data_IF_972417306266
#
_entry.id   IF_972417306266
#
_cell.length_a   1.000
_cell.length_b   1.000
_cell.length_c   1.000
_cell.angle_alpha   90.00
_cell.angle_beta   90.00
_cell.angle_gamma   90.00
#
_symmetry.space_group_name_H-M   'P 1'
#
loop_
_entity.id
_entity.type
_entity.pdbx_description
1 polymer ?
#
# COMPACT_ATOMS: atom_id res chain seq x y z
N UNK A 1 -8.33 3.24 14.74
CA UNK A 1 -7.19 1.79 15.04
C UNK A 1 -6.87 2.45 16.68
N UNK A 2 -6.68 1.70 17.35
CA UNK A 2 -6.46 1.87 18.78
C UNK A 2 -5.23 2.27 18.77
N UNK A 3 -4.66 3.29 19.69
CA UNK A 3 -3.13 3.13 19.60
C UNK A 3 -2.79 3.17 21.10
N UNK A 4 -1.29 2.89 21.39
CA UNK A 4 -1.24 3.25 22.98
C UNK A 4 -1.30 4.38 23.53
N UNK A 5 -1.37 5.35 22.79
CA UNK A 5 -2.10 6.46 23.01
C UNK A 5 -3.56 7.14 23.72
N UNK A 6 -4.31 6.22 23.45
CA UNK A 6 -6.20 5.98 23.38
C UNK A 6 -6.01 5.12 25.06
N UNK A 7 -5.07 4.81 25.71
CA UNK A 7 -5.44 4.02 27.02
C UNK A 7 -4.26 4.69 28.20
N UNK A 8 -4.48 3.91 29.32
CA UNK A 8 -3.53 4.19 30.55
C UNK A 8 -3.12 2.76 30.98
N UNK A 9 -2.06 2.15 31.88
CA UNK A 9 -2.10 1.53 32.45
C UNK A 9 -2.29 1.33 33.91
N UNK A 10 -3.12 0.86 34.53
CA UNK A 10 -3.52 0.78 36.03
C UNK A 10 -2.63 0.35 36.95
N UNK A 11 -1.77 -0.38 36.29
CA UNK A 11 -0.49 -1.36 37.62
C UNK A 11 1.08 -1.49 36.79
N UNK A 12 1.63 0.16 36.54
CA UNK A 12 2.47 0.38 35.62
C UNK A 12 3.48 -0.74 36.70
N UNK A 13 3.81 -0.01 37.91
CA UNK A 13 4.83 -0.81 38.14
C UNK A 13 4.54 -2.12 38.93
N UNK A 14 3.46 -2.84 38.49
CA UNK A 14 3.35 -4.49 38.67
C UNK A 14 3.38 -4.98 37.60
N UNK A 15 3.53 -4.53 36.46
CA UNK A 15 4.13 -5.37 35.37
C UNK A 15 5.59 -5.93 34.91
N UNK A 16 5.32 -7.48 34.57
CA UNK A 16 6.57 -7.68 34.57
C UNK A 16 7.80 -7.39 34.16
N UNK A 17 8.52 -7.69 34.09
CA UNK A 17 9.44 -6.71 33.23
C UNK A 17 9.82 -7.58 31.74
N UNK A 18 9.89 -9.16 31.76
CA UNK A 18 9.66 -9.96 30.44
C UNK A 18 8.64 -9.44 29.74
N UNK A 19 7.66 -8.51 30.49
CA UNK A 19 6.54 -8.02 29.27
C UNK A 19 6.68 -6.53 28.45
N UNK A 20 7.87 -6.11 29.23
CA UNK A 20 8.36 -4.43 29.19
C UNK A 20 8.96 -4.70 27.89
N UNK A 21 8.48 -3.63 26.85
CA UNK A 21 10.26 -3.55 25.54
C UNK A 21 11.71 -3.04 26.40
N UNK A 22 12.91 -3.50 26.30
CA UNK A 22 14.09 -2.80 26.56
C UNK A 22 14.08 -1.43 25.85
N UNK A 23 13.73 -1.10 24.35
CA UNK A 23 14.14 -0.04 23.98
C UNK A 23 12.62 1.40 24.55
N UNK A 24 11.46 0.60 24.63
CA UNK A 24 10.70 2.34 24.87
C UNK A 24 10.30 2.16 26.37
N UNK A 25 10.54 0.88 27.55
CA UNK A 25 10.32 0.75 28.37
C UNK A 25 8.55 0.21 28.44
N UNK A 26 7.89 0.44 27.65
CA UNK A 26 6.55 -0.12 27.50
C UNK A 26 6.30 -1.13 27.29
N UNK A 27 5.04 -1.82 27.80
CA UNK A 27 4.38 -3.26 27.68
C UNK A 27 4.34 -3.54 26.02
N UNK A 28 4.83 -4.69 25.68
CA UNK A 28 5.30 -5.19 24.27
C UNK A 28 3.97 -4.92 23.29
N UNK A 29 4.15 -4.05 22.39
CA UNK A 29 3.42 -4.06 21.61
C UNK A 29 3.79 -4.14 19.88
N UNK A 30 2.78 -5.80 19.33
CA UNK A 30 3.39 -6.45 18.49
C UNK A 30 4.60 -7.50 18.28
N UNK A 31 4.64 -8.08 19.58
CA UNK A 31 6.38 -8.31 20.10
C UNK A 31 6.68 -8.80 18.77
N UNK A 32 8.28 -8.68 18.74
CA UNK A 32 9.38 -9.53 17.74
C UNK A 32 10.59 -10.55 18.27
N UNK A 33 10.78 -11.67 18.43
CA UNK A 33 11.81 -12.13 19.20
C UNK A 33 13.04 -12.46 18.18
N UNK A 34 14.23 -12.20 18.45
CA UNK A 34 15.57 -12.43 17.93
C UNK A 34 16.18 -14.34 18.41
N UNK A 35 15.75 -15.11 17.12
CA UNK A 35 16.37 -16.28 17.13
C UNK A 35 17.18 -16.53 18.16
N UNK A 36 18.56 -15.74 17.64
CA UNK A 36 19.88 -16.45 18.04
C UNK A 36 19.87 -15.55 19.34
N UNK A 37 19.60 -15.09 20.08
CA UNK A 37 19.82 -14.50 21.26
C UNK A 37 18.56 -14.04 22.78
N UNK A 38 16.98 -14.70 22.21
CA UNK A 38 15.50 -14.72 22.84
C UNK A 38 15.21 -13.22 23.07
N UNK A 39 16.02 -12.13 22.52
CA UNK A 39 15.51 -11.05 23.66
C UNK A 39 14.33 -10.33 22.41
N UNK A 40 13.33 -9.89 23.30
CA UNK A 40 11.77 -9.42 22.52
C UNK A 40 11.52 -7.76 22.49
N UNK A 41 11.10 -7.91 21.66
CA UNK A 41 10.90 -5.80 21.33
C UNK A 41 9.46 -5.45 20.59
N UNK A 42 9.27 -4.55 20.65
CA UNK A 42 8.21 -3.84 20.13
C UNK A 42 8.64 -4.03 18.62
N UNK A 43 7.59 -4.47 17.34
CA UNK A 43 7.75 -4.37 16.21
C UNK A 43 8.71 -3.05 15.54
N UNK A 44 8.14 -1.79 15.83
CA UNK A 44 8.28 -0.90 15.94
C UNK A 44 9.69 -0.27 16.41
N UNK A 45 9.84 -0.39 17.50
CA UNK A 45 10.99 0.05 18.13
C UNK A 45 12.54 -0.92 17.75
N UNK A 46 12.24 -2.10 17.23
CA UNK A 46 13.49 -2.64 16.77
C UNK A 46 13.52 -2.48 15.16
N UNK A 47 12.29 -2.19 14.50
CA UNK A 47 12.97 -1.96 13.24
C UNK A 47 13.34 -0.57 13.01
N UNK A 48 13.11 0.46 14.02
CA UNK A 48 13.15 1.85 13.82
C UNK A 48 14.95 1.75 14.21
N UNK A 49 15.44 0.82 15.41
CA UNK A 49 16.53 1.12 15.66
C UNK A 49 17.43 -0.01 14.47
N UNK A 50 17.13 -0.78 14.42
CA UNK A 50 17.69 -1.50 12.95
C UNK A 50 17.86 -0.98 11.69
N UNK A 51 17.31 0.52 11.41
CA UNK A 51 18.09 1.17 10.54
C UNK A 51 19.52 1.72 10.40
N UNK A 52 19.94 1.46 11.46
CA UNK A 52 20.63 2.08 12.02
C UNK A 52 22.14 1.05 12.67
N UNK A 53 21.68 -0.17 12.98
CA UNK A 53 22.48 -0.85 14.35
C UNK A 53 22.34 -2.35 13.13
N UNK A 54 22.65 -3.60 12.96
CA UNK A 54 22.53 -4.59 12.53
C UNK A 54 23.07 -5.51 14.39
N UNK A 55 22.57 -4.98 15.21
CA UNK A 55 23.09 -5.66 16.91
C UNK A 55 21.69 -5.93 17.08
N UNK A 56 21.61 -6.94 18.37
CA UNK A 56 21.12 -6.45 19.74
C UNK A 56 20.92 -5.84 20.41
N UNK A 57 19.95 -4.61 20.72
CA UNK A 57 19.93 -3.42 21.66
C UNK A 57 20.67 -4.30 22.54
N UNK A 58 19.98 -5.19 23.26
CA UNK A 58 19.91 -5.78 24.81
C UNK A 58 21.80 -6.33 24.94
N UNK A 59 21.77 -7.34 24.29
CA UNK A 59 23.26 -8.31 24.43
C UNK A 59 24.60 -7.56 23.47
N UNK A 60 23.84 -6.58 22.16
CA UNK A 60 24.66 -6.91 21.11
C UNK A 60 25.24 -7.54 20.49
N UNK A 61 24.38 -9.12 20.18
CA UNK A 61 24.58 -10.28 19.20
C UNK A 61 24.62 -9.44 17.89
N UNK A 62 25.48 -9.83 17.24
CA UNK A 62 25.14 -9.21 15.58
C UNK A 62 23.85 -10.37 14.86
N UNK A 63 22.95 -9.58 14.11
CA UNK A 63 21.79 -9.72 13.74
C UNK A 63 21.27 -9.00 12.20
N UNK A 64 20.15 -9.94 11.48
CA UNK A 64 19.90 -9.29 10.88
C UNK A 64 17.93 -8.91 10.67
N UNK A 65 17.41 -8.56 10.00
CA UNK A 65 16.09 -8.06 10.33
C UNK A 65 14.92 -9.44 9.92
N UNK A 66 16.30 -10.18 9.44
CA UNK A 66 15.47 -11.71 8.93
C UNK A 66 15.32 -12.50 10.41
N UNK A 67 15.89 -12.30 11.30
CA UNK A 67 16.29 -13.36 12.25
C UNK A 67 15.09 -12.78 13.50
N UNK A 68 14.29 -11.76 12.84
CA UNK A 68 13.18 -11.72 14.00
C UNK A 68 12.03 -12.40 13.38
N UNK A 69 11.30 -13.09 14.64
CA UNK A 69 9.90 -13.49 14.46
C UNK A 69 8.74 -13.12 15.41
N UNK A 70 7.23 -12.99 15.04
CA UNK A 70 6.66 -12.70 15.92
C UNK A 70 6.43 -13.36 16.95
N UNK A 71 6.35 -13.22 18.21
CA UNK A 71 5.77 -13.83 18.94
C UNK A 71 4.81 -14.80 19.25
N UNK A 72 4.34 -16.25 18.60
CA UNK A 72 3.52 -17.04 19.02
C UNK A 72 3.19 -17.60 20.51
N UNK A 73 3.98 -17.25 21.42
CA UNK A 73 3.72 -18.59 22.49
C UNK A 73 2.38 -17.75 23.07
N UNK A 74 1.35 -18.73 23.48
CA UNK A 74 0.16 -17.78 23.75
C UNK A 74 0.11 -18.01 25.16
N UNK A 75 0.75 -18.61 26.78
CA UNK A 75 0.56 -18.38 27.70
C UNK A 75 1.49 -16.69 27.70
N UNK A 76 2.68 -16.62 26.81
CA UNK A 76 2.74 -15.05 27.10
C UNK A 76 2.01 -13.56 26.27
N UNK A 77 1.18 -13.73 25.53
CA UNK A 77 0.65 -13.14 24.62
C UNK A 77 -0.55 -13.25 25.66
N UNK A 78 -0.95 -13.77 26.36
CA UNK A 78 -2.29 -13.82 27.48
C UNK A 78 -1.88 -12.97 28.36
N UNK A 79 -0.33 -13.32 29.30
CA UNK A 79 -0.07 -12.32 30.50
C UNK A 79 0.12 -10.87 29.68
N UNK A 80 0.66 -10.93 28.79
CA UNK A 80 0.46 -9.47 27.87
C UNK A 80 -1.23 -8.78 27.75
N UNK A 81 -2.26 -10.16 27.18
CA UNK A 81 -3.25 -9.22 27.06
C UNK A 81 -4.19 -9.20 28.56
N UNK A 82 -3.50 -9.68 29.38
CA UNK A 82 -4.51 -9.85 30.31
C UNK A 82 -3.83 -8.29 31.36
N UNK A 83 -3.40 -7.74 31.32
CA UNK A 83 -3.14 -5.65 31.49
C UNK A 83 -4.16 -5.46 31.84
N UNK A 84 -4.29 -4.88 32.90
CA UNK A 84 -5.75 -4.14 33.14
C UNK A 84 -4.95 -2.72 32.60
N UNK A 85 -5.71 -1.69 31.15
CA UNK A 85 -5.93 -0.71 31.20
C UNK A 85 -7.55 0.21 31.50
N UNK A 86 -6.95 1.63 31.60
CA UNK A 86 -8.24 2.74 31.66
C UNK A 86 -7.93 3.55 30.31
N UNK A 87 -9.24 3.63 29.64
CA UNK A 87 -9.83 4.45 28.83
C UNK A 87 -9.26 5.65 29.03
N UNK A 88 -8.69 6.62 28.40
CA UNK A 88 -8.62 8.24 28.68
C UNK A 88 -9.88 8.90 27.83
N UNK A 89 -10.65 8.28 27.12
CA UNK A 89 -11.97 9.19 26.12
C UNK A 89 -13.06 8.89 27.81
N UNK A 90 -13.50 7.54 27.93
CA UNK A 90 -14.82 7.64 28.75
C UNK A 90 -14.34 7.42 30.30
N UNK A 91 -12.96 7.29 30.74
CA UNK A 91 -12.73 6.50 31.90
C UNK A 91 -12.96 5.18 32.51
N UNK A 92 -13.40 4.44 31.48
CA UNK A 92 -13.61 3.40 31.80
C UNK A 92 -12.24 2.31 32.46
N UNK A 93 -11.97 1.76 33.65
CA UNK A 93 -11.05 1.23 33.87
C UNK A 93 -11.31 -0.55 33.98
N UNK A 94 -10.31 -1.32 34.08
CA UNK A 94 -9.86 -2.54 34.00
C UNK A 94 -10.67 -3.57 32.95
N UNK A 95 -10.39 -2.66 32.30
CA UNK A 95 -10.53 -3.04 30.44
C UNK A 95 -9.21 -4.05 30.36
N UNK A 96 -9.23 -5.25 30.09
CA UNK A 96 -8.12 -6.21 29.82
C UNK A 96 -7.14 -5.64 28.43
N UNK A 97 -6.36 -5.39 28.32
CA UNK A 97 -5.54 -4.71 26.81
C UNK A 97 -5.88 -5.61 25.54
N UNK A 98 -5.82 -6.73 25.52
CA UNK A 98 -6.35 -7.73 24.80
C UNK A 98 -7.71 -7.19 24.27
N UNK A 99 -8.99 -7.10 24.71
CA UNK A 99 -9.95 -6.49 24.61
C UNK A 99 -10.61 -5.14 24.68
N UNK A 100 -9.32 -4.19 24.72
CA UNK A 100 -9.71 -2.71 24.30
C UNK A 100 -10.19 -2.15 22.97
N UNK A 101 -9.54 -2.81 21.84
CA UNK A 101 -9.97 -2.61 20.72
C UNK A 101 -11.76 -3.21 20.71
N UNK A 102 -12.22 -4.00 21.09
CA UNK A 102 -13.61 -3.98 21.30
C UNK A 102 -14.16 -2.68 22.06
N UNK A 103 -13.96 -2.66 23.21
CA UNK A 103 -14.49 -1.45 24.25
C UNK A 103 -14.32 0.16 22.94
N UNK A 104 -13.35 -0.24 22.28
CA UNK A 104 -13.40 1.12 21.19
C UNK A 104 -13.93 1.37 20.18
N UNK A 105 -14.61 0.50 19.89
CA UNK A 105 -15.96 -0.03 18.94
C UNK A 105 -16.90 0.66 19.32
N UNK A 106 -17.32 0.31 20.76
CA UNK A 106 -18.17 1.25 21.73
C UNK A 106 -18.07 1.87 22.74
N UNK A 107 -17.17 2.76 22.49
CA UNK A 107 -17.08 3.80 23.52
C UNK A 107 -17.34 5.31 22.72
N UNK A 108 -18.38 5.42 23.77
CA UNK A 108 -19.43 7.08 23.39
C UNK A 108 -18.37 7.93 23.39
N UNK A 109 -17.52 8.11 24.30
CA UNK A 109 -16.79 9.62 24.56
C UNK A 109 -15.70 9.71 23.47
N UNK A 110 -15.09 8.32 22.87
CA UNK A 110 -14.14 8.58 22.05
C UNK A 110 -13.89 9.61 21.18
N UNK A 111 -13.12 10.07 21.08
CA UNK A 111 -13.30 11.62 19.80
C UNK A 111 -12.93 10.56 18.23
N UNK A 112 -13.75 10.90 17.54
CA UNK A 112 -14.29 10.49 16.02
C UNK A 112 -13.78 11.62 15.05
N UNK A 113 -13.30 11.33 14.15
CA UNK A 113 -13.29 12.08 12.73
C UNK A 113 -14.73 11.54 12.10
N UNK A 114 -15.31 12.56 10.85
CA UNK A 114 -16.16 12.84 10.38
C UNK A 114 -15.47 11.25 8.94
N UNK A 115 -16.22 10.65 8.71
CA UNK A 115 -16.50 9.52 7.45
C UNK A 115 -16.24 9.86 6.26
N UNK A 116 -16.51 11.54 6.16
CA UNK A 116 -16.55 12.49 4.80
C UNK A 116 -14.71 13.01 5.03
N UNK A 117 -14.18 12.68 6.20
CA UNK A 117 -13.01 13.18 6.55
C UNK A 117 -12.08 13.06 5.03
N UNK A 118 -12.18 12.17 4.65
CA UNK A 118 -11.60 12.49 3.24
C UNK A 118 -11.61 12.83 2.17
N UNK A 119 -12.59 13.44 1.96
CA UNK A 119 -13.56 14.61 1.43
C UNK A 119 -13.19 15.76 2.05
N UNK A 120 -12.32 16.11 2.84
CA UNK A 120 -11.53 16.98 3.98
C UNK A 120 -13.04 17.69 4.62
N UNK A 121 -13.38 16.53 5.26
CA UNK A 121 -14.42 17.39 6.30
C UNK A 121 -13.58 17.45 7.85
N UNK A 122 -13.46 18.70 8.16
CA UNK A 122 -12.43 19.00 9.22
C UNK A 122 -13.37 18.70 11.26
N UNK A 123 -14.24 18.26 10.53
CA UNK A 123 -15.64 18.36 11.82
C UNK A 123 -15.00 17.11 12.91
N UNK A 124 -13.92 17.29 13.83
CA UNK A 124 -13.86 16.01 14.83
C UNK A 124 -14.81 16.03 16.01
N UNK A 125 -15.11 14.99 16.84
CA UNK A 125 -16.34 15.58 18.13
C UNK A 125 -15.92 13.75 18.87
N UNK A 126 -16.66 13.86 19.73
CA UNK A 126 -17.08 12.83 20.26
C UNK A 126 -18.44 11.69 19.12
N UNK A 127 -18.08 10.55 19.97
CA UNK A 127 -18.94 9.28 19.38
C UNK A 127 -20.13 9.66 19.40
N UNK A 128 -20.87 10.03 20.59
CA UNK A 128 -22.46 10.35 20.44
C UNK A 128 -22.86 11.45 19.29
N UNK A 129 -22.14 12.19 19.49
CA UNK A 129 -22.43 13.23 18.37
C UNK A 129 -22.14 13.80 17.22
N UNK A 130 -21.62 12.52 17.15
CA UNK A 130 -21.26 12.12 15.53
C UNK A 130 -22.39 11.96 14.32
N UNK A 131 -23.38 11.00 15.15
CA UNK A 131 -24.98 10.74 14.48
C UNK A 131 -25.54 12.70 13.88
N UNK A 132 -24.99 13.91 15.08
CA UNK A 132 -25.95 14.85 14.82
C UNK A 132 -25.38 15.56 13.52
N UNK A 133 -23.89 15.29 13.76
CA UNK A 133 -22.78 16.00 12.53
C UNK A 133 -23.44 15.42 11.10
N UNK A 134 -23.05 14.08 11.01
CA UNK A 134 -23.23 13.31 9.85
C UNK A 134 -24.45 13.61 9.48
N UNK A 135 -25.78 13.71 9.58
CA UNK A 135 -26.80 14.10 9.36
C UNK A 135 -27.04 15.30 8.92
N UNK A 136 -26.22 16.36 9.23
CA UNK A 136 -25.81 18.08 8.62
C UNK A 136 -24.68 17.95 7.84
N UNK A 137 -23.84 17.00 7.64
CA UNK A 137 -22.91 16.90 6.80
C UNK A 137 -22.82 16.98 6.07
N UNK A 138 -22.72 18.65 5.01
CA UNK A 138 -22.62 18.71 3.30
C UNK A 138 -21.91 17.62 2.56
N UNK A 139 -21.09 17.55 3.03
CA UNK A 139 -19.99 16.24 2.12
C UNK A 139 -20.04 14.91 2.20
N UNK A 140 -21.10 13.88 3.90
CA UNK A 140 -21.95 12.83 3.71
C UNK A 140 -23.07 12.84 2.34
N UNK A 141 -24.02 13.77 2.43
CA UNK A 141 -25.03 14.30 1.13
C UNK A 141 -24.23 13.39 -0.44
N UNK A 142 -23.19 14.43 -0.56
CA UNK A 142 -22.70 14.23 -1.71
C UNK A 142 -21.88 13.41 -1.90
N UNK A 143 -20.98 12.41 -0.83
CA UNK A 143 -20.27 10.87 -1.01
C UNK A 143 -21.04 9.85 -1.94
N UNK A 144 -22.27 9.77 -2.28
CA UNK A 144 -22.56 8.88 -2.99
C UNK A 144 -22.32 9.52 -4.77
N UNK A 145 -22.22 10.62 -4.70
CA UNK A 145 -22.08 10.96 -5.99
C UNK A 145 -20.79 11.25 -6.28
N UNK A 146 -19.82 11.08 -5.52
CA UNK A 146 -18.44 11.34 -5.98
C UNK A 146 -17.83 9.89 -5.89
N UNK A 147 -18.45 8.58 -4.94
CA UNK A 147 -18.36 7.51 -5.01
C UNK A 147 -18.47 6.88 -6.97
N UNK A 148 -20.09 7.23 -7.49
CA UNK A 148 -20.37 7.04 -8.71
C UNK A 148 -19.03 7.44 -9.38
N UNK A 149 -18.82 8.73 -9.28
CA UNK A 149 -18.05 9.54 -10.64
C UNK A 149 -16.20 8.71 -10.59
N UNK A 150 -16.15 8.53 -9.35
CA UNK A 150 -14.69 7.81 -9.02
C UNK A 150 -14.76 6.46 -9.83
N UNK A 151 -15.92 6.02 -9.78
CA UNK A 151 -16.32 4.21 -10.13
C UNK A 151 -16.26 4.69 -11.54
N UNK A 152 -17.06 5.77 -11.99
CA UNK A 152 -16.64 5.86 -13.30
C UNK A 152 -15.63 6.29 -14.21
N UNK A 153 -14.63 7.18 -13.52
CA UNK A 153 -13.20 7.45 -13.80
C UNK A 153 -12.76 6.18 -13.64
N UNK A 154 -12.16 5.37 -12.58
CA UNK A 154 -11.35 3.87 -12.48
C UNK A 154 -12.32 3.36 -13.76
N UNK A 155 -13.26 2.86 -14.47
CA UNK A 155 -14.03 2.11 -15.33
C UNK A 155 -13.22 2.34 -16.64
N UNK A 156 -12.89 4.17 -16.69
CA UNK A 156 -12.25 4.46 -18.18
C UNK A 156 -10.95 4.46 -18.13
N UNK A 157 -10.37 4.53 -16.71
CA UNK A 157 -8.86 4.08 -16.68
C UNK A 157 -8.52 2.60 -17.22
N UNK A 158 -9.54 1.66 -16.54
CA UNK A 158 -9.07 0.71 -16.84
C UNK A 158 -9.31 -0.01 -18.03
N UNK A 159 -10.38 0.59 -18.99
CA UNK A 159 -10.60 0.76 -20.07
C UNK A 159 -9.64 1.27 -21.33
N UNK A 160 -9.08 2.26 -20.93
CA UNK A 160 -7.46 2.90 -21.24
C UNK A 160 -6.46 1.90 -21.67
N UNK A 161 -6.44 1.68 -20.27
CA UNK A 161 -5.24 0.56 -20.02
C UNK A 161 -5.21 -0.82 -20.89
N UNK A 162 -6.35 -1.39 -21.34
CA UNK A 162 -7.04 -2.36 -21.78
C UNK A 162 -6.72 -1.97 -23.42
N UNK A 163 -7.20 -1.05 -23.47
CA UNK A 163 -6.75 -0.54 -25.11
C UNK A 163 -5.36 -0.01 -25.33
N UNK A 164 -4.73 0.57 -24.55
CA UNK A 164 -2.86 0.25 -24.71
C UNK A 164 -2.29 -1.00 -24.47
N UNK A 165 -3.04 -1.97 -23.48
CA UNK A 165 -1.87 -3.40 -23.75
C UNK A 165 -2.67 -4.01 -25.15
N UNK A 166 -3.58 -3.52 -25.91
CA UNK A 166 -4.00 -4.58 -27.57
C UNK A 166 -3.09 -3.96 -28.17
N UNK A 167 -2.98 -2.56 -28.32
CA UNK A 167 -2.16 -1.76 -29.33
C UNK A 167 -0.65 -2.18 -29.36
N UNK A 168 -0.18 -2.50 -28.07
CA UNK A 168 0.97 -3.06 -27.71
C UNK A 168 1.08 -4.64 -28.38
N UNK A 169 0.32 -5.48 -28.20
CA UNK A 169 0.26 -6.31 -28.49
C UNK A 169 0.35 -7.00 -30.35
N UNK A 170 -0.76 -6.02 -31.04
CA UNK A 170 -0.93 -5.80 -32.52
C UNK A 170 0.34 -5.55 -32.68
N UNK A 171 0.90 -4.15 -32.02
CA UNK A 171 2.15 -3.71 -32.68
C UNK A 171 3.51 -4.82 -32.45
N UNK A 172 3.30 -5.67 -31.41
CA UNK A 172 4.49 -6.48 -31.54
C UNK A 172 4.01 -7.78 -32.29
N UNK A 173 3.46 -8.39 -32.37
CA UNK A 173 2.26 -9.38 -33.40
C UNK A 173 3.13 -8.66 -35.15
N UNK A 174 2.42 -7.50 -35.12
CA UNK A 174 2.68 -6.33 -36.95
C UNK A 174 4.11 -6.42 -36.98
N UNK A 175 5.24 -6.25 -35.88
CA UNK A 175 6.72 -6.33 -35.85
C UNK A 175 7.11 -7.91 -36.39
N UNK A 176 6.80 -8.60 -35.65
CA UNK A 176 7.01 -9.93 -35.62
C UNK A 176 6.74 -10.27 -37.14
N UNK A 177 5.68 -10.47 -37.84
CA UNK A 177 4.88 -10.82 -39.25
C UNK A 177 6.08 -9.59 -39.82
N UNK A 178 6.54 -8.57 -39.77
CA UNK A 178 7.17 -8.00 -40.94
C UNK A 178 8.16 -8.26 -41.19
N UNK A 179 8.85 -8.93 -39.68
CA UNK A 179 10.44 -9.40 -39.87
C UNK A 179 10.44 -11.20 -40.39
N UNK A 180 9.40 -11.41 -40.24
CA UNK A 180 9.60 -13.27 -41.17
C UNK A 180 9.58 -12.55 -42.42
N UNK A 181 8.23 -12.30 -43.05
CA UNK A 181 8.38 -11.53 -44.08
C UNK A 181 9.90 -11.09 -45.43
N UNK A 182 10.40 -10.34 -44.54
CA UNK A 182 11.37 -9.48 -44.67
C UNK A 182 13.02 -10.53 -45.05
N UNK A 183 12.99 -11.93 -43.52
CA UNK A 183 13.98 -12.37 -43.42
C UNK A 183 13.80 -13.95 -44.80
N UNK A 184 12.68 -13.96 -45.20
CA UNK A 184 11.96 -14.26 -46.20
C UNK A 184 12.21 -14.29 -47.72
N UNK A 185 12.26 -12.67 -47.75
CA UNK A 185 12.50 -12.31 -49.06
C UNK A 185 13.46 -11.55 -49.57
N UNK A 186 14.55 -11.28 -48.75
CA UNK A 186 15.99 -10.49 -48.48
C UNK A 186 15.94 -9.75 -49.02
N UNK A 187 14.77 -8.63 -50.05
CA UNK A 187 15.21 -7.40 -50.73
C UNK A 187 13.67 -7.39 -50.73
N UNK A 188 12.88 -6.08 -50.51
CA UNK A 188 11.90 -5.68 -50.36
C UNK A 188 11.90 -4.81 -51.29
N UNK A 189 10.55 -4.97 -52.32
CA UNK A 189 10.00 -3.84 -53.34
C UNK A 189 8.97 -3.09 -52.97
N UNK A 190 8.98 -1.95 -53.45
CA UNK A 190 7.84 -0.79 -53.20
C UNK A 190 6.71 -1.03 -53.87
N UNK A 191 5.69 -1.07 -53.65
CA UNK A 191 4.58 -1.22 -53.97
C UNK A 191 3.93 -0.09 -55.13
N UNK A 192 4.64 1.21 -54.16
CA UNK A 192 4.01 1.84 -55.43
C UNK A 192 5.53 2.43 -56.75
N UNK A 193 6.47 2.36 -56.35
CA UNK A 193 7.00 2.49 -57.68
C UNK A 193 8.59 1.21 -57.90
N UNK A 194 7.59 -0.03 -57.57
CA UNK A 194 8.68 -1.08 -57.89
C UNK A 194 9.69 -0.87 -57.58
N UNK A 195 10.50 -0.49 -57.09
CA UNK A 195 11.85 -0.50 -56.49
C UNK A 195 12.14 -1.27 -55.06
N UNK A 196 13.20 -1.76 -55.58
CA UNK A 196 14.06 -2.92 -54.43
C UNK A 196 14.40 -1.56 -53.26
N UNK A 197 14.25 -2.02 -52.13
CA UNK A 197 15.12 -1.12 -51.04
C UNK A 197 15.60 -2.16 -50.16
N UNK A 198 16.26 -2.31 -48.85
CA UNK A 198 16.87 -2.59 -47.89
C UNK A 198 16.10 -1.68 -46.77
N UNK A 199 15.55 -3.08 -45.67
CA UNK A 199 14.89 -2.57 -44.64
C UNK A 199 15.80 -2.07 -43.98
N UNK A 200 15.94 -0.65 -43.77
CA UNK A 200 17.16 -0.03 -42.62
C UNK A 200 16.84 0.54 -41.34
N UNK A 201 17.93 -0.33 -40.10
CA UNK A 201 17.51 -0.16 -38.99
C UNK A 201 16.94 0.61 -38.40
N UNK A 202 16.65 2.22 -38.77
CA UNK A 202 16.30 3.35 -39.07
C UNK A 202 14.39 3.66 -38.38
N UNK A 203 14.07 2.49 -39.28
CA UNK A 203 12.31 2.92 -39.45
C UNK A 203 11.71 1.79 -37.67
N UNK A 204 12.89 1.15 -37.28
CA UNK A 204 12.37 0.39 -35.81
C UNK A 204 11.96 1.64 -34.65
N UNK A 205 12.19 2.70 -34.74
CA UNK A 205 12.03 3.53 -33.75
C UNK A 205 10.81 4.52 -34.05
N UNK A 206 10.27 4.32 -35.14
CA UNK A 206 9.04 4.81 -35.43
C UNK A 206 8.03 3.86 -35.03
N UNK A 207 6.51 4.10 -34.33
CA UNK A 207 5.78 2.98 -34.85
C UNK A 207 4.69 2.73 -35.79
N UNK A 208 5.24 3.23 -37.00
CA UNK A 208 4.77 3.07 -38.03
C UNK A 208 5.35 1.79 -38.46
N UNK A 209 4.92 0.60 -37.96
CA UNK A 209 5.48 -0.46 -39.44
C UNK A 209 3.98 -0.69 -40.57
N UNK A 210 4.74 0.73 -41.67
CA UNK A 210 3.44 0.94 -43.04
C UNK A 210 2.63 -0.52 -42.84
N UNK A 211 1.31 -0.58 -43.09
CA UNK A 211 0.28 -1.01 -43.90
C UNK A 211 0.82 -1.02 -45.40
N UNK A 212 2.12 -0.54 -46.00
CA UNK A 212 2.61 0.33 -46.97
C UNK A 212 3.95 0.01 -47.05
N UNK A 213 4.23 -1.17 -48.42
CA UNK A 213 5.13 -1.57 -49.02
C UNK A 213 5.89 -0.23 -49.53
N UNK A 214 6.29 0.72 -48.94
CA UNK A 214 6.00 2.08 -50.04
C UNK A 214 7.39 2.57 -49.25
N UNK A 215 8.41 2.86 -50.04
CA UNK A 215 9.59 3.97 -49.53
C UNK A 215 9.57 5.12 -49.19
N UNK A 216 10.87 5.44 -48.89
CA UNK A 216 10.75 6.62 -47.68
C UNK A 216 10.59 7.89 -49.10
N UNK A 217 11.11 7.63 -50.16
CA UNK A 217 10.33 8.82 -51.57
C UNK A 217 9.34 8.99 -51.42
N UNK A 218 8.45 7.42 -52.02
CA UNK A 218 7.41 7.85 -51.82
C UNK A 218 6.47 8.29 -51.14
N UNK A 219 6.70 8.01 -49.79
CA UNK A 219 5.76 8.95 -48.40
C UNK A 219 6.26 10.17 -48.59
N UNK A 220 7.41 10.74 -48.46
CA UNK A 220 7.72 12.25 -48.75
C UNK A 220 7.26 13.09 -50.03
N UNK A 221 6.45 12.38 -51.01
CA UNK A 221 6.39 12.55 -52.18
C UNK A 221 4.60 12.81 -51.93
N UNK A 222 4.08 12.00 -51.34
CA UNK A 222 2.64 11.83 -51.63
C UNK A 222 1.79 11.89 -50.07
N UNK A 223 2.59 12.23 -48.49
CA UNK A 223 2.11 12.18 -47.47
C UNK A 223 3.30 13.55 -46.82
N UNK A 224 2.57 14.85 -47.22
CA UNK A 224 3.24 16.03 -46.94
C UNK A 224 3.39 16.35 -45.03
#
# INVERSE_FOLDING_TARGET
MATSDDYEYMNESSIHEDLLCPICTDPLEDPLCANQCGHTFCRKCITDTFRNMSRCPTCRHDLKLEDFHPVTIRPFLNQLNQLLVKCKWCSQINIQRGNFKDHMINCEERMVSCPAAHLKCDWKGQHDKMHDHVNKCPLIKVQPIIDELNASVKQQSEQIHFLYTILEKISKSHSQACQERYKARGVARCDMCGKSFTFNEHIRRLHYCPNTDFCSDCVKKYFP
#
